data_IF_077763678282
#
_entry.id   IF_077763678282
#
_cell.length_a   1.000
_cell.length_b   1.000
_cell.length_c   1.000
_cell.angle_alpha   90.00
_cell.angle_beta   90.00
_cell.angle_gamma   90.00
#
_symmetry.space_group_name_H-M   'P 1'
#
loop_
_entity.id
_entity.type
_entity.pdbx_description
1 polymer ?
#
# COMPACT_ATOMS: atom_id res chain seq x y z
N UNK A 1 -26.10 -13.16 -8.49
CA UNK A 1 -25.37 -11.86 -8.06
C UNK A 1 -23.82 -11.69 -8.32
N UNK A 2 -23.63 -10.63 -8.68
CA UNK A 2 -22.26 -10.47 -8.68
C UNK A 2 -21.56 -10.22 -7.25
N UNK A 3 -20.18 -10.75 -7.37
CA UNK A 3 -19.66 -10.48 -6.09
C UNK A 3 -18.96 -8.71 -5.76
N UNK A 4 -19.34 -8.23 -4.72
CA UNK A 4 -18.72 -6.77 -4.91
C UNK A 4 -17.32 -7.12 -3.93
N UNK A 5 -16.70 -7.73 -5.25
CA UNK A 5 -14.95 -7.69 -4.94
C UNK A 5 -14.46 -6.01 -4.57
N UNK A 6 -13.53 -5.93 -4.26
CA UNK A 6 -13.41 -4.48 -3.75
C UNK A 6 -11.76 -4.82 -4.55
N UNK A 7 -11.15 -4.07 -5.45
CA UNK A 7 -9.86 -4.32 -6.44
C UNK A 7 -8.83 -2.77 -5.34
N UNK A 8 -7.50 -3.37 -4.89
CA UNK A 8 -7.03 -2.51 -4.36
C UNK A 8 -5.96 -2.50 -4.96
N UNK A 9 -5.01 -1.12 -4.91
CA UNK A 9 -3.88 -1.24 -5.33
C UNK A 9 -2.84 -0.76 -4.14
N UNK A 10 -1.62 -1.56 -3.89
CA UNK A 10 -1.17 -1.51 -2.92
C UNK A 10 0.42 -1.41 -3.01
N UNK A 11 0.68 -0.14 -2.90
CA UNK A 11 2.55 0.42 -3.41
C UNK A 11 3.04 1.30 -2.35
N UNK A 12 4.25 0.77 -2.07
CA UNK A 12 5.03 2.06 -1.22
C UNK A 12 6.36 2.37 -1.63
N UNK A 13 7.24 3.07 -1.06
CA UNK A 13 8.40 3.26 -1.14
C UNK A 13 8.51 3.82 -2.49
N UNK A 14 8.03 4.78 -3.26
CA UNK A 14 8.43 5.01 -4.64
C UNK A 14 9.47 6.14 -4.76
N UNK A 15 9.71 6.73 -3.76
CA UNK A 15 10.70 8.10 -3.94
C UNK A 15 11.12 8.90 -4.81
N UNK A 16 9.99 9.66 -5.44
CA UNK A 16 9.82 10.52 -6.35
C UNK A 16 9.75 9.71 -7.48
N UNK A 17 9.84 8.43 -7.62
CA UNK A 17 9.28 7.49 -8.95
C UNK A 17 8.04 6.69 -9.26
N UNK A 18 7.56 7.14 -10.40
CA UNK A 18 6.27 6.42 -10.52
C UNK A 18 6.32 6.17 -11.94
N UNK A 19 6.30 4.33 -11.96
CA UNK A 19 6.87 3.84 -13.06
C UNK A 19 5.59 3.56 -14.05
N UNK A 20 5.71 3.63 -15.10
CA UNK A 20 4.31 3.04 -16.07
C UNK A 20 4.14 1.81 -15.48
N UNK A 21 4.89 0.87 -15.41
CA UNK A 21 5.08 -0.57 -15.18
C UNK A 21 3.47 -0.51 -13.84
N UNK A 22 4.02 0.16 -12.99
CA UNK A 22 3.03 0.54 -11.25
C UNK A 22 1.74 1.14 -11.56
N UNK A 23 1.51 2.20 -12.82
CA UNK A 23 0.34 2.77 -13.30
C UNK A 23 -0.55 1.69 -14.25
N UNK A 24 0.15 1.11 -14.89
CA UNK A 24 -0.88 0.04 -15.94
C UNK A 24 -1.41 -1.24 -14.96
N UNK A 25 -0.46 -1.35 -13.96
CA UNK A 25 -0.46 -2.31 -12.90
C UNK A 25 -2.02 -1.84 -11.65
N UNK A 26 -2.23 -0.80 -11.58
CA UNK A 26 -2.71 -0.02 -10.97
C UNK A 26 -4.17 0.10 -11.74
N UNK A 27 -4.57 0.28 -12.98
CA UNK A 27 -5.30 1.09 -13.58
C UNK A 27 -6.83 -0.05 -13.68
N UNK A 28 -7.62 -0.98 -12.93
CA UNK A 28 -8.32 -1.31 -12.48
C UNK A 28 -8.81 -1.81 -11.30
N UNK A 29 -8.19 -0.62 -10.31
CA UNK A 29 -8.13 -0.63 -8.83
C UNK A 29 -9.24 0.77 -8.62
N UNK A 30 -9.77 0.26 -7.35
CA UNK A 30 -10.93 1.13 -6.71
C UNK A 30 -10.57 2.24 -6.42
N UNK A 31 -9.78 1.41 -5.25
CA UNK A 31 -8.68 2.84 -4.43
C UNK A 31 -7.40 1.85 -4.34
N UNK A 32 -6.27 3.00 -3.96
CA UNK A 32 -4.86 3.09 -3.66
C UNK A 32 -4.48 3.51 -2.11
N UNK A 33 -3.72 2.50 -1.97
CA UNK A 33 -3.12 2.62 -0.52
C UNK A 33 -1.77 2.53 -0.53
N UNK A 34 -0.95 3.86 -0.09
CA UNK A 34 0.22 4.77 -0.04
C UNK A 34 0.86 4.29 0.96
N UNK A 35 1.95 3.24 1.23
CA UNK A 35 2.49 3.08 2.33
C UNK A 35 3.57 3.80 2.97
N UNK A 36 3.98 4.78 2.15
CA UNK A 36 4.96 5.90 2.57
C UNK A 36 6.11 5.87 1.76
N UNK A 37 7.00 7.05 2.39
CA UNK A 37 8.60 7.31 1.53
C UNK A 37 8.02 7.53 -0.03
N UNK A 38 6.82 8.78 -0.11
CA UNK A 38 6.55 9.10 -1.91
C UNK A 38 7.34 10.13 -2.26
N UNK A 39 8.15 11.31 -1.09
CA UNK A 39 8.70 11.91 -1.59
C UNK A 39 8.47 12.90 -2.33
N UNK A 40 7.63 13.33 -2.96
CA UNK A 40 7.07 14.51 -4.20
C UNK A 40 5.71 14.03 -4.37
N UNK A 41 4.87 14.94 -4.06
CA UNK A 41 3.25 15.24 -4.39
C UNK A 41 3.05 14.99 -5.70
N UNK A 42 3.70 15.14 -6.70
CA UNK A 42 3.28 14.59 -7.93
C UNK A 42 3.16 13.07 -8.23
N UNK A 43 3.41 12.25 -7.08
CA UNK A 43 3.30 10.47 -7.04
C UNK A 43 1.82 10.35 -7.02
N UNK A 44 1.56 11.23 -5.60
CA UNK A 44 0.45 11.02 -5.26
C UNK A 44 -1.05 11.60 -6.31
N UNK A 45 -0.41 12.66 -6.98
CA UNK A 45 -1.58 13.21 -7.83
C UNK A 45 -1.43 11.90 -9.15
N UNK A 46 -0.55 11.37 -9.91
CA UNK A 46 -0.58 10.40 -10.78
C UNK A 46 -1.29 9.31 -10.37
N UNK A 47 -1.18 9.14 -8.94
CA UNK A 47 -1.94 7.72 -8.62
C UNK A 47 -3.81 8.37 -8.26
N UNK A 48 -3.60 9.53 -8.02
CA UNK A 48 -4.99 9.75 -7.89
C UNK A 48 -5.90 10.19 -9.29
N UNK A 49 -5.21 10.28 -10.41
CA UNK A 49 -5.32 10.03 -11.56
C UNK A 49 -6.52 8.94 -11.72
N UNK A 50 -6.57 7.77 -10.88
CA UNK A 50 -6.44 6.86 -11.54
C UNK A 50 -7.55 6.29 -10.79
N UNK A 51 -7.69 6.65 -9.03
CA UNK A 51 -8.26 6.33 -8.15
C UNK A 51 -8.28 6.86 -6.45
N UNK A 52 -9.26 6.90 -6.29
CA UNK A 52 -8.74 7.66 -4.81
C UNK A 52 -7.60 6.65 -3.65
N UNK A 53 -6.81 7.56 -3.50
CA UNK A 53 -5.64 7.34 -2.72
C UNK A 53 -5.72 7.82 -1.34
N UNK A 54 -5.54 6.53 -0.22
CA UNK A 54 -5.26 6.71 1.06
C UNK A 54 -3.34 6.68 0.94
N UNK A 55 -3.05 7.75 2.00
CA UNK A 55 -1.62 7.30 1.91
C UNK A 55 -0.99 7.56 3.57
N UNK A 56 -0.32 7.29 3.56
CA UNK A 56 0.30 7.58 4.76
C UNK A 56 2.37 8.38 4.53
N UNK A 57 2.98 9.22 5.92
CA UNK A 57 4.22 9.97 5.74
C UNK A 57 5.11 8.88 5.94
N UNK A 58 6.05 8.80 5.38
CA UNK A 58 7.00 7.85 5.77
C UNK A 58 8.54 8.15 5.85
N UNK A 59 9.45 7.56 6.67
CA UNK A 59 10.42 8.66 7.22
C UNK A 59 11.19 9.32 6.29
N UNK A 60 11.23 9.15 5.05
CA UNK A 60 11.94 9.95 4.13
C UNK A 60 11.12 11.11 3.60
N UNK A 61 9.71 11.33 3.73
CA UNK A 61 8.68 12.78 3.83
C UNK A 61 8.59 13.59 4.37
N UNK A 62 8.80 14.79 3.57
CA UNK A 62 8.38 16.11 3.97
C UNK A 62 8.00 17.06 2.91
N UNK A 63 7.67 17.90 3.11
CA UNK A 63 7.29 19.41 2.43
C UNK A 63 5.98 19.26 1.70
N UNK A 64 5.92 20.68 1.19
CA UNK A 64 3.97 20.93 0.91
C UNK A 64 3.14 20.01 0.25
N UNK A 65 2.43 19.44 0.80
CA UNK A 65 0.64 18.49 0.74
C UNK A 65 2.09 17.20 1.33
N UNK A 66 2.98 16.85 1.83
CA UNK A 66 3.77 15.65 1.90
C UNK A 66 3.62 15.83 3.56
N UNK A 67 3.85 17.08 4.26
CA UNK A 67 4.08 17.02 5.85
C UNK A 67 2.33 16.68 6.36
N UNK A 68 1.16 16.96 5.62
CA UNK A 68 -0.29 17.01 5.73
C UNK A 68 -0.81 15.50 5.86
N UNK A 69 0.04 14.28 5.34
CA UNK A 69 0.16 13.20 5.54
C UNK A 69 -0.06 12.44 7.03
N UNK A 70 -0.84 11.79 7.55
CA UNK A 70 -0.91 10.81 8.79
C UNK A 70 0.43 10.04 8.68
N UNK A 71 1.11 9.89 9.73
CA UNK A 71 2.23 8.60 10.20
C UNK A 71 1.31 7.31 9.98
N UNK A 72 0.20 7.15 10.02
CA UNK A 72 -0.76 5.81 10.48
C UNK A 72 -2.42 6.35 10.34
N UNK A 73 -3.14 5.43 9.33
CA UNK A 73 -4.26 5.77 9.39
C UNK A 73 -4.84 3.98 9.39
N UNK A 74 -6.03 4.28 9.51
CA UNK A 74 -7.13 2.87 10.14
C UNK A 74 -8.34 2.86 9.07
N UNK A 75 -8.67 2.40 7.96
CA UNK A 75 -9.57 3.02 7.13
C UNK A 75 -10.45 1.73 6.92
N UNK A 76 -11.64 1.70 6.58
CA UNK A 76 -12.65 0.52 6.33
C UNK A 76 -12.64 0.16 4.95
N UNK A 77 -12.81 -0.64 4.11
CA UNK A 77 -13.15 -0.80 2.84
C UNK A 77 -14.31 -1.72 2.65
N UNK A 78 -15.81 -1.96 2.38
CA UNK A 78 -16.22 -2.87 2.86
C UNK A 78 -16.16 -3.35 4.49
N UNK A 79 -16.13 -4.65 4.66
CA UNK A 79 -16.08 -5.17 5.83
C UNK A 79 -14.70 -5.07 6.74
N UNK A 80 -13.88 -4.81 5.52
CA UNK A 80 -12.41 -4.95 6.23
C UNK A 80 -11.90 -3.55 6.84
N UNK A 81 -11.26 -3.85 8.08
CA UNK A 81 -10.19 -2.88 8.79
C UNK A 81 -9.00 -2.87 8.56
N UNK A 82 -8.32 -2.01 7.81
CA UNK A 82 -6.84 -1.96 7.51
C UNK A 82 -6.27 -0.99 8.25
N UNK A 83 -5.13 -0.96 8.55
CA UNK A 83 -4.14 -0.43 9.29
C UNK A 83 -3.30 -0.21 8.47
N UNK A 84 -2.67 0.84 8.22
CA UNK A 84 -1.81 1.68 6.93
C UNK A 84 -0.75 2.02 7.95
N UNK A 85 0.51 1.71 8.17
CA UNK A 85 1.53 2.85 8.61
C UNK A 85 3.12 2.72 7.82
N UNK A 86 3.59 3.13 7.69
CA UNK A 86 5.33 2.91 6.83
C UNK A 86 6.05 1.66 7.63
N UNK A 87 6.50 2.44 9.02
CA UNK A 87 7.11 1.26 9.54
C UNK A 87 6.42 -0.01 9.94
N UNK A 88 6.86 -1.32 10.17
CA UNK A 88 6.45 -2.39 10.89
C UNK A 88 6.72 -2.37 12.38
N UNK A 89 7.75 -1.60 12.56
CA UNK A 89 8.23 -1.28 14.60
C UNK A 89 7.37 -0.32 15.02
N UNK A 90 6.64 0.23 13.93
CA UNK A 90 5.23 1.33 14.74
C UNK A 90 3.85 0.66 14.56
N UNK A 91 3.69 -0.80 14.21
CA UNK A 91 2.81 -1.26 14.52
C UNK A 91 1.61 -1.64 15.85
N UNK A 92 0.91 -1.04 16.62
CA UNK A 92 0.58 -1.39 17.61
C UNK A 92 0.55 -3.02 18.52
N UNK A 93 0.63 -3.12 19.02
CA UNK A 93 0.86 -3.99 19.67
C UNK A 93 -0.87 -4.80 20.00
N UNK A 94 -1.69 -4.27 20.23
CA UNK A 94 -3.02 -4.93 19.94
C UNK A 94 -3.77 -4.79 18.54
N UNK A 95 -4.40 -5.38 17.99
CA UNK A 95 -4.44 -5.32 16.38
C UNK A 95 -6.27 -6.15 16.26
N UNK A 96 -7.07 -5.34 17.26
CA UNK A 96 -8.39 -6.07 17.84
C UNK A 96 -9.09 -5.35 16.55
N UNK A 97 -10.12 -6.15 15.88
CA UNK A 97 -10.73 -5.67 14.97
C UNK A 97 -9.74 -5.20 13.68
N UNK A 98 -8.60 -5.25 13.56
CA UNK A 98 -7.92 -4.94 12.36
C UNK A 98 -7.57 -6.37 12.00
N UNK A 99 -8.42 -6.44 10.49
CA UNK A 99 -7.89 -7.41 9.30
C UNK A 99 -6.59 -7.36 8.51
N UNK A 100 -6.05 -6.33 8.21
CA UNK A 100 -5.58 -6.13 7.35
C UNK A 100 -4.19 -5.13 7.81
N UNK A 101 -3.15 -5.55 7.84
CA UNK A 101 -1.73 -4.59 8.11
C UNK A 101 -0.83 -4.32 7.11
N UNK A 102 -1.03 -3.03 6.44
CA UNK A 102 -0.08 -2.75 5.51
C UNK A 102 0.82 -2.26 6.22
N UNK A 103 2.28 -1.94 5.80
CA UNK A 103 3.34 -1.47 5.73
C UNK A 103 4.32 -1.65 4.37
N UNK A 104 5.37 -1.06 4.91
CA UNK A 104 6.31 -0.49 3.33
C UNK A 104 7.94 -0.45 4.31
N UNK A 105 8.89 0.67 4.12
CA UNK A 105 9.98 0.72 4.47
C UNK A 105 11.28 -0.37 4.58
N UNK A 106 10.78 -1.47 4.50
CA UNK A 106 11.90 -2.25 4.12
C UNK A 106 12.05 -2.50 2.92
N UNK A 107 11.75 -2.34 2.09
CA UNK A 107 11.19 -2.61 0.28
C UNK A 107 10.82 -4.15 0.09
N UNK A 108 10.81 -5.00 0.95
CA UNK A 108 10.72 -6.35 0.76
C UNK A 108 9.27 -7.05 0.80
N UNK A 109 9.09 -7.55 -0.04
CA UNK A 109 7.19 -8.07 -0.15
C UNK A 109 7.46 -9.10 0.62
N UNK A 110 6.17 -8.79 1.49
CA UNK A 110 5.48 -9.65 2.33
C UNK A 110 3.98 -9.62 2.37
N UNK A 111 3.45 -11.58 2.39
CA UNK A 111 1.74 -11.63 2.76
C UNK A 111 2.19 -12.78 3.80
N UNK A 112 1.86 -12.15 5.00
CA UNK A 112 2.15 -13.42 6.07
C UNK A 112 0.72 -13.32 6.90
N UNK A 113 0.13 -14.13 7.21
CA UNK A 113 -1.14 -14.17 7.89
C UNK A 113 0.01 -14.53 9.87
N UNK A 114 -0.67 -13.68 10.98
CA UNK A 114 -0.27 -13.67 12.09
C UNK A 114 -1.67 -13.55 12.56
N UNK A 115 -2.25 -14.84 13.26
CA UNK A 115 -3.65 -14.54 14.22
C UNK A 115 -4.71 -14.13 13.01
N UNK A 116 -5.30 -13.63 13.32
CA UNK A 116 -6.45 -13.06 12.81
C UNK A 116 -6.36 -12.10 11.75
N UNK A 117 -4.70 -11.31 12.18
CA UNK A 117 -4.47 -10.30 10.99
C UNK A 117 -3.68 -10.94 9.58
N UNK A 118 -4.05 -10.19 8.75
CA UNK A 118 -2.90 -10.24 7.42
C UNK A 118 -1.69 -9.19 7.52
N UNK A 119 -0.76 -9.44 7.50
CA UNK A 119 0.17 -8.47 7.62
C UNK A 119 0.62 -8.44 5.90
N UNK A 120 0.84 -7.12 5.50
CA UNK A 120 0.99 -6.99 3.94
C UNK A 120 2.28 -5.69 3.80
N UNK A 121 3.49 -6.48 3.16
CA UNK A 121 3.85 -5.35 2.30
C UNK A 121 4.01 -5.38 1.07
N UNK A 122 4.18 -4.20 0.14
CA UNK A 122 3.84 -4.30 -1.24
C UNK A 122 5.66 -3.88 -1.91
N UNK A 123 6.35 -4.25 -0.77
CA UNK A 123 7.41 -4.05 -1.87
C UNK A 123 8.13 -3.15 -2.36
N UNK A 124 8.72 -2.75 -2.76
CA UNK A 124 9.53 -1.04 -3.45
C UNK A 124 8.84 -1.23 -5.06
N UNK A 125 8.30 -0.11 -5.15
CA UNK A 125 7.88 0.62 -6.51
C UNK A 125 8.71 0.89 -6.66
N UNK A 126 9.51 1.86 -6.11
CA UNK A 126 10.48 2.62 -6.56
C UNK A 126 11.44 2.47 -6.90
N UNK A 127 12.94 3.24 -6.91
CA UNK A 127 14.69 2.89 -7.33
C UNK A 127 14.93 1.72 -6.46
N UNK A 128 15.48 0.56 -7.43
CA UNK A 128 15.99 -0.74 -6.97
C UNK A 128 16.90 -0.45 -5.97
N UNK A 129 16.26 -1.12 -4.70
CA UNK A 129 17.92 -1.27 -3.28
C UNK A 129 18.36 -2.79 -3.58
N UNK A 130 19.71 -2.84 -3.57
CA UNK A 130 20.47 -4.00 -3.45
C UNK A 130 19.68 -5.21 -5.12
N UNK A 131 19.42 -6.03 -4.41
CA UNK A 131 19.29 -6.93 -5.30
C UNK A 131 17.63 -7.20 -5.00
N UNK A 132 16.34 -6.59 -3.73
CA UNK A 132 15.17 -6.46 -4.19
C UNK A 132 14.32 -5.92 -5.46
N UNK A 133 13.43 -7.21 -5.33
CA UNK A 133 12.57 -6.56 -6.74
C UNK A 133 11.33 -5.79 -6.36
N UNK A 134 11.30 -5.13 -7.69
CA UNK A 134 10.78 -3.51 -7.72
C UNK A 134 9.26 -4.21 -8.08
N UNK A 135 8.27 -3.79 -6.94
CA UNK A 135 7.16 -4.44 -6.84
C UNK A 135 5.56 -3.50 -6.35
N UNK A 136 4.66 -4.21 -6.43
CA UNK A 136 3.42 -3.27 -5.96
C UNK A 136 2.59 -5.02 -5.30
N UNK A 137 1.15 -4.59 -4.74
CA UNK A 137 0.56 -5.74 -3.98
C UNK A 137 -1.05 -4.92 -5.00
N UNK A 138 -1.31 -6.20 -5.42
CA UNK A 138 -3.21 -6.26 -5.60
C UNK A 138 -3.63 -6.94 -4.63
N UNK A 139 -4.84 -6.16 -3.53
CA UNK A 139 -5.67 -6.83 -2.68
C UNK A 139 -6.61 -6.74 -3.51
N UNK A 140 -7.54 -8.15 -2.82
CA UNK A 140 -9.11 -7.87 -3.61
C UNK A 140 -9.63 -8.63 -1.96
N UNK A 141 -10.57 -8.00 -1.73
CA UNK A 141 -11.91 -8.06 -0.59
C UNK A 141 -13.27 -8.75 -1.63
N UNK A 142 -13.20 -9.80 -1.05
CA UNK A 142 -14.64 -10.48 -1.24
C UNK A 142 -15.02 -11.55 -0.60
N UNK A 143 -16.31 -10.90 0.02
CA UNK A 143 -16.89 -12.31 0.46
C UNK A 143 -16.55 -11.92 2.08
N UNK A 144 -15.79 -10.97 2.47
CA UNK A 144 -15.10 -10.91 4.07
C UNK A 144 -13.80 -11.97 3.84
N UNK A 145 -13.30 -11.97 2.56
CA UNK A 145 -12.05 -12.65 2.32
C UNK A 145 -11.11 -11.73 1.49
N UNK A 146 -9.90 -11.47 1.96
CA UNK A 146 -8.83 -10.65 1.75
C UNK A 146 -8.15 -11.50 0.68
N UNK A 147 -7.57 -11.39 -0.50
CA UNK A 147 -6.25 -11.85 -0.99
C UNK A 147 -5.33 -10.96 -1.41
N UNK A 148 -4.12 -11.25 -2.11
CA UNK A 148 -3.23 -10.34 -2.06
C UNK A 148 -2.16 -11.30 -2.99
N UNK A 149 -2.14 -10.08 -3.93
CA UNK A 149 -0.41 -11.00 -5.21
C UNK A 149 -0.01 -10.04 -5.02
N UNK A 150 1.37 -10.30 -5.17
CA UNK A 150 2.41 -9.05 -5.03
C UNK A 150 2.83 -9.56 -6.68
N UNK A 151 2.92 -8.68 -7.36
CA UNK A 151 3.03 -7.98 -8.39
C UNK A 151 4.47 -7.50 -8.92
N UNK A 152 5.15 -8.41 -9.93
CA UNK A 152 6.42 -7.81 -9.86
C UNK A 152 6.49 -6.77 -11.39
N UNK A 153 7.04 -6.06 -11.39
CA UNK A 153 7.02 -4.51 -11.78
C UNK A 153 8.07 -4.54 -12.77
N UNK A 154 9.39 -4.72 -12.56
CA UNK A 154 10.64 -4.92 -13.61
C UNK A 154 11.39 -6.13 -12.68
N UNK A 155 12.26 -6.66 -13.59
CA UNK A 155 13.10 -7.51 -13.36
C UNK A 155 14.01 -7.90 -12.98
#
# INVERSE_FOLDING_TARGET
>A
MSSNAIRIGVISDTHNLVRPEALHALQSCEHIIHAGDICNPAVLDALNALAPVTAVRGNNDSGVQIDDLPEAVTLRLGETSIHVVHDISDVPRRLDGIDVVITGHSHKPLVERRGATLFVNPGSAGPRRFKLPITLGIMVIESGEVKVEIVTLVE
#
